data_IF_671341803273
#
_entry.id   IF_671341803273
#
_cell.length_a   1.000
_cell.length_b   1.000
_cell.length_c   1.000
_cell.angle_alpha   90.00
_cell.angle_beta   90.00
_cell.angle_gamma   90.00
#
_symmetry.space_group_name_H-M   'P 1'
#
loop_
_entity.id
_entity.type
_entity.pdbx_description
1 polymer ?
#
# COMPACT_ATOMS: atom_id res chain seq x y z
N UNK A 1 -5.10 0.64 25.28
CA UNK A 1 -4.15 1.11 23.92
C UNK A 1 -4.27 -0.06 23.29
N UNK A 2 -4.83 -0.08 22.04
CA UNK A 2 -4.63 -1.11 21.08
C UNK A 2 -5.28 -0.90 19.56
N UNK A 3 -3.54 0.08 19.21
CA UNK A 3 -3.24 0.56 17.54
C UNK A 3 -3.67 -0.52 16.89
N UNK A 4 -4.64 -0.95 16.68
CA UNK A 4 -4.39 -2.57 15.16
C UNK A 4 -4.43 -1.79 14.19
N UNK A 5 -2.43 -2.04 13.94
CA UNK A 5 -2.10 -2.37 12.73
C UNK A 5 -2.52 -3.23 11.93
N UNK A 6 -3.62 -2.56 10.93
CA UNK A 6 -4.41 -3.88 10.56
C UNK A 6 -3.49 -4.11 9.22
N UNK A 7 -3.24 -5.66 8.88
CA UNK A 7 -2.06 -6.11 7.94
C UNK A 7 -2.28 -6.29 6.50
N UNK A 8 -4.06 -5.98 5.98
CA UNK A 8 -3.92 -5.97 5.26
C UNK A 8 -3.85 -4.34 4.35
N UNK A 9 -3.41 -3.60 4.92
CA UNK A 9 -4.20 -1.95 4.14
C UNK A 9 -2.70 -1.53 3.84
N UNK A 10 -1.13 -2.28 3.85
CA UNK A 10 -0.25 -1.77 3.76
C UNK A 10 0.33 -1.84 1.70
N UNK A 11 -0.07 -2.93 1.43
CA UNK A 11 0.52 -3.43 -0.47
C UNK A 11 -0.82 -2.54 -0.67
N UNK A 12 -2.33 -2.91 -0.56
CA UNK A 12 -2.89 -2.15 -1.01
C UNK A 12 -3.66 -0.53 -0.87
N UNK A 13 -2.83 -0.02 0.07
CA UNK A 13 -2.79 1.39 0.15
C UNK A 13 -1.45 1.93 -0.83
N UNK A 14 0.04 1.52 -0.77
CA UNK A 14 0.76 1.79 -1.79
C UNK A 14 -0.02 1.56 -3.28
N UNK A 15 -0.20 0.74 -3.73
CA UNK A 15 -1.09 0.55 -5.25
C UNK A 15 -2.00 1.73 -5.23
N UNK A 16 -2.89 1.96 -4.81
CA UNK A 16 -4.25 2.57 -4.53
C UNK A 16 -3.46 3.97 -4.23
N UNK A 17 -2.77 4.37 -3.90
CA UNK A 17 -2.00 5.62 -3.62
C UNK A 17 -1.31 5.77 -4.82
N UNK A 18 -0.49 5.30 -5.59
CA UNK A 18 -0.02 5.16 -6.94
C UNK A 18 -0.64 5.04 -7.75
N UNK A 19 -2.23 4.41 -8.16
CA UNK A 19 -3.08 4.54 -8.96
C UNK A 19 -3.78 5.97 -8.70
N UNK A 20 -3.36 6.44 -7.62
CA UNK A 20 -4.56 7.35 -7.73
C UNK A 20 -3.63 8.82 -7.78
N UNK A 21 -2.44 8.53 -8.10
CA UNK A 21 -1.68 9.52 -8.24
C UNK A 21 -1.03 9.72 -9.92
N UNK A 22 -1.50 8.62 -10.50
CA UNK A 22 -1.72 8.23 -11.75
C UNK A 22 -2.58 8.89 -12.86
N UNK A 23 -3.86 8.58 -11.59
CA UNK A 23 -4.94 8.90 -12.64
C UNK A 23 -5.42 10.26 -12.43
N UNK A 24 -4.96 11.34 -11.28
CA UNK A 24 -4.94 12.36 -11.62
C UNK A 24 -3.95 13.48 -12.64
N UNK A 25 -3.27 12.69 -13.40
CA UNK A 25 -2.33 13.01 -14.78
C UNK A 25 -3.46 13.05 -16.02
N UNK A 26 -4.49 12.11 -15.82
CA UNK A 26 -5.22 11.48 -16.94
C UNK A 26 -4.73 11.20 -17.87
N UNK A 27 -3.54 10.28 -18.08
CA UNK A 27 -2.72 10.06 -19.05
C UNK A 27 -3.17 9.11 -20.31
N UNK A 28 -3.59 9.46 -21.34
CA UNK A 28 -4.04 8.87 -22.19
C UNK A 28 -3.50 7.85 -23.48
N UNK A 29 -2.14 7.89 -23.54
CA UNK A 29 -1.38 7.15 -24.41
C UNK A 29 0.51 6.42 -23.48
N UNK A 30 0.50 5.56 -23.83
CA UNK A 30 1.83 4.36 -23.00
C UNK A 30 2.46 5.76 -22.78
N UNK A 31 3.66 6.45 -23.25
CA UNK A 31 4.52 7.46 -22.79
C UNK A 31 3.72 8.32 -21.41
N UNK A 32 2.50 9.39 -21.50
CA UNK A 32 2.19 9.78 -20.64
C UNK A 32 1.98 8.45 -19.46
N UNK A 33 1.82 7.53 -19.57
CA UNK A 33 1.40 6.52 -18.52
C UNK A 33 3.04 6.01 -17.49
N UNK A 34 3.70 6.28 -18.79
CA UNK A 34 5.31 5.80 -18.29
C UNK A 34 5.86 7.03 -17.43
N UNK A 35 5.70 7.94 -18.04
CA UNK A 35 5.92 9.00 -16.76
C UNK A 35 5.06 9.79 -16.24
N UNK A 36 4.15 9.75 -15.77
CA UNK A 36 3.07 9.89 -14.87
C UNK A 36 3.16 8.65 -13.45
N UNK A 37 3.75 7.48 -14.47
CA UNK A 37 3.63 6.53 -13.06
C UNK A 37 5.23 6.69 -11.92
N UNK A 38 6.63 6.80 -12.76
CA UNK A 38 8.04 7.50 -13.06
C UNK A 38 7.84 8.88 -11.83
N UNK A 39 6.74 9.81 -12.12
CA UNK A 39 6.30 11.02 -10.94
C UNK A 39 6.04 10.36 -10.14
N UNK A 40 5.15 9.99 -10.24
CA UNK A 40 4.51 9.33 -9.30
C UNK A 40 5.34 8.55 -7.80
N UNK A 41 6.05 7.88 -8.40
CA UNK A 41 7.13 6.70 -7.57
C UNK A 41 8.06 7.83 -6.94
N UNK A 42 8.69 8.84 -7.76
CA UNK A 42 9.87 10.01 -7.46
C UNK A 42 8.95 10.84 -6.11
N UNK A 43 7.56 10.84 -6.20
CA UNK A 43 6.63 11.86 -5.27
C UNK A 43 6.63 11.45 -4.20
N UNK A 44 6.65 10.13 -3.68
CA UNK A 44 6.43 9.08 -2.76
C UNK A 44 7.85 9.30 -1.65
N UNK A 45 6.99 9.81 -0.72
CA UNK A 45 8.15 9.89 0.28
C UNK A 45 8.59 8.83 1.05
N UNK A 46 10.01 8.99 1.90
CA UNK A 46 10.44 7.33 2.19
C UNK A 46 10.11 7.26 3.41
N UNK A 47 9.24 7.78 4.24
CA UNK A 47 8.40 7.47 5.09
C UNK A 47 6.94 6.83 5.00
N UNK A 48 6.81 7.12 3.55
CA UNK A 48 5.84 6.14 3.07
C UNK A 48 5.99 4.44 2.74
N UNK A 49 7.14 4.56 2.36
CA UNK A 49 8.24 3.47 1.60
C UNK A 49 8.09 2.49 4.00
N UNK A 50 8.29 3.71 4.66
CA UNK A 50 8.80 2.67 6.10
C UNK A 50 7.43 1.83 6.62
N UNK A 51 5.99 2.80 6.09
CA UNK A 51 4.80 2.73 6.85
C UNK A 51 4.41 1.14 6.06
N UNK A 52 4.42 1.10 4.84
CA UNK A 52 4.84 -0.09 3.84
C UNK A 52 5.49 -1.25 4.40
N UNK A 53 6.81 -0.94 5.06
CA UNK A 53 7.33 -2.01 5.51
C UNK A 53 7.02 -2.60 6.84
N UNK A 54 6.86 -1.52 7.87
CA UNK A 54 6.11 -1.80 8.96
C UNK A 54 4.71 -2.53 8.90
N UNK A 55 3.85 -2.03 8.17
CA UNK A 55 2.87 -2.67 7.81
C UNK A 55 2.96 -4.25 7.66
N UNK A 56 3.38 -4.45 6.40
CA UNK A 56 4.06 -5.99 6.02
C UNK A 56 4.86 -6.74 7.12
N UNK A 57 5.45 -6.22 8.30
CA UNK A 57 6.07 -6.69 9.24
C UNK A 57 4.82 -7.01 10.01
N UNK A 58 4.03 -6.20 10.36
CA UNK A 58 2.87 -6.52 11.39
C UNK A 58 1.65 -7.53 10.74
N UNK A 59 2.18 -7.55 9.25
CA UNK A 59 1.30 -8.95 8.87
C UNK A 59 2.09 -10.06 9.09
N UNK A 60 3.02 -10.33 9.08
CA UNK A 60 3.79 -11.47 9.05
C UNK A 60 3.97 -12.02 10.77
N UNK A 61 4.02 -11.09 11.33
CA UNK A 61 3.85 -11.05 12.94
C UNK A 61 2.44 -11.90 13.11
N UNK A 62 1.63 -11.20 12.73
CA UNK A 62 0.30 -11.96 12.86
C UNK A 62 -0.26 -13.12 12.03
N UNK A 63 0.28 -13.14 10.97
CA UNK A 63 0.24 -14.43 10.73
C UNK A 63 0.94 -15.87 11.52
N UNK A 64 2.40 -15.48 11.70
CA UNK A 64 3.27 -16.03 12.89
C UNK A 64 1.93 -16.21 14.10
N UNK A 65 1.65 -15.51 14.98
CA UNK A 65 0.67 -15.86 16.08
C UNK A 65 -0.74 -16.15 15.57
N UNK A 66 -1.04 -16.49 14.64
CA UNK A 66 -2.27 -17.06 14.18
C UNK A 66 -2.08 -19.18 13.95
N UNK A 67 -0.71 -19.21 14.04
CA UNK A 67 -0.33 -20.44 12.86
C UNK A 67 -0.91 -20.61 11.45
N UNK A 68 -0.80 -19.46 10.96
CA UNK A 68 -0.91 -19.26 9.49
C UNK A 68 -2.49 -19.17 8.83
N UNK A 69 -2.99 -19.11 9.85
CA UNK A 69 -4.94 -18.66 9.80
C UNK A 69 -5.09 -17.08 9.13
N UNK A 70 -5.98 -17.55 7.88
CA UNK A 70 -6.15 -16.32 7.17
C UNK A 70 -6.93 -15.01 8.05
N UNK A 71 -6.53 -13.91 7.41
CA UNK A 71 -7.14 -12.92 8.23
C UNK A 71 -8.20 -11.96 7.07
N UNK A 72 -9.38 -11.84 7.12
CA UNK A 72 -10.10 -11.05 6.43
C UNK A 72 -10.74 -9.97 6.99
N UNK A 73 -11.14 -8.61 7.07
CA UNK A 73 -11.49 -7.59 7.61
C UNK A 73 -13.11 -8.73 7.57
N UNK A 74 -14.20 -8.62 8.19
CA UNK A 74 -15.46 -8.22 8.53
C UNK A 74 -15.78 -7.44 8.58
N UNK A 75 -16.57 -6.74 7.06
CA UNK A 75 -16.81 -5.63 6.50
C UNK A 75 -18.19 -5.32 7.02
N UNK A 76 -18.24 -4.46 8.43
CA UNK A 76 -19.39 -3.87 9.06
C UNK A 76 -20.11 -2.84 8.61
#
# INVERSE_FOLDING_TARGET
>A
MQDGARPHRTADVFEDNLKSKVWQTSPTNLPEHKTAITTAVDTIDSEACSRVMVGFQNCLTAILVKDGGHFEPLYH
#
